data_IF_497509596833
#
_entry.id   IF_497509596833
#
_cell.length_a   1.000
_cell.length_b   1.000
_cell.length_c   1.000
_cell.angle_alpha   90.00
_cell.angle_beta   90.00
_cell.angle_gamma   90.00
#
_symmetry.space_group_name_H-M   'P 1'
#
loop_
_entity.id
_entity.type
_entity.pdbx_description
1 polymer ?
#
# COMPACT_ATOMS: atom_id res chain seq x y z
N UNK A 1 -18.63 66.11 -50.64
CA UNK A 1 -17.75 65.20 -51.58
C UNK A 1 -18.01 63.53 -51.15
N UNK A 2 -18.97 62.64 -51.66
CA UNK A 2 -18.11 62.44 -53.14
C UNK A 2 -17.58 61.01 -52.58
N UNK A 3 -18.24 59.69 -52.92
CA UNK A 3 -17.85 58.86 -53.00
C UNK A 3 -17.77 57.84 -51.91
N UNK A 4 -17.55 56.76 -52.03
CA UNK A 4 -18.15 55.28 -52.27
C UNK A 4 -17.60 54.12 -51.65
N UNK A 5 -18.42 52.96 -51.47
CA UNK A 5 -18.05 51.20 -51.88
C UNK A 5 -17.12 50.53 -50.97
N UNK A 6 -17.20 49.92 -50.30
CA UNK A 6 -17.49 48.14 -50.49
C UNK A 6 -17.61 47.51 -49.74
N UNK A 7 -19.10 46.52 -49.79
CA UNK A 7 -18.85 45.60 -49.00
C UNK A 7 -17.74 44.14 -48.93
N UNK A 8 -17.57 43.73 -47.41
CA UNK A 8 -16.78 42.31 -47.70
C UNK A 8 -17.32 42.10 -46.19
N UNK A 9 -18.66 41.05 -46.60
CA UNK A 9 -18.90 39.64 -45.53
C UNK A 9 -18.13 38.80 -45.59
N UNK A 10 -16.85 38.70 -44.34
CA UNK A 10 -15.84 37.91 -44.82
C UNK A 10 -17.00 36.88 -43.85
N UNK A 11 -17.60 35.68 -44.17
CA UNK A 11 -17.52 34.01 -43.17
C UNK A 11 -16.26 33.75 -42.60
N UNK A 12 -16.81 34.09 -41.30
CA UNK A 12 -15.57 33.11 -40.86
C UNK A 12 -16.41 31.95 -40.63
N UNK A 13 -16.12 30.81 -41.77
CA UNK A 13 -16.43 29.82 -41.61
C UNK A 13 -15.65 29.12 -40.30
N UNK A 14 -16.27 28.60 -39.02
CA UNK A 14 -15.59 27.92 -37.70
C UNK A 14 -15.73 26.72 -38.38
N UNK A 15 -14.28 26.26 -38.87
CA UNK A 15 -13.90 24.85 -39.06
C UNK A 15 -14.15 24.53 -38.12
N UNK A 16 -14.96 23.33 -37.93
CA UNK A 16 -15.07 22.98 -36.39
C UNK A 16 -14.22 21.23 -37.49
N UNK A 17 -12.81 21.49 -36.55
CA UNK A 17 -12.12 20.54 -37.11
C UNK A 17 -12.65 19.15 -36.20
N UNK A 18 -13.23 17.82 -37.15
CA UNK A 18 -13.40 16.85 -37.05
C UNK A 18 -12.24 16.33 -36.66
N UNK A 19 -11.87 15.72 -35.67
CA UNK A 19 -10.77 14.90 -35.10
C UNK A 19 -10.88 13.77 -35.67
N UNK A 20 -9.87 13.44 -36.70
CA UNK A 20 -10.39 12.29 -37.67
C UNK A 20 -9.68 10.64 -37.50
N UNK A 21 -8.63 10.83 -35.64
CA UNK A 21 -7.91 10.02 -35.08
C UNK A 21 -8.18 9.96 -33.75
N UNK A 22 -9.49 10.69 -33.44
CA UNK A 22 -10.00 10.18 -32.08
C UNK A 22 -9.85 8.79 -31.45
N UNK A 23 -9.08 8.24 -31.28
CA UNK A 23 -8.61 6.61 -30.99
C UNK A 23 -9.44 6.89 -29.54
N UNK A 24 -10.40 6.71 -29.58
CA UNK A 24 -11.36 6.09 -27.64
C UNK A 24 -10.24 5.38 -26.95
N UNK A 25 -9.81 6.58 -26.29
CA UNK A 25 -8.93 6.06 -24.77
C UNK A 25 -10.09 5.71 -24.00
N UNK A 26 -9.18 5.05 -22.68
CA UNK A 26 -9.31 4.78 -21.85
C UNK A 26 -8.97 5.47 -20.77
N UNK A 27 -9.66 6.27 -19.21
CA UNK A 27 -8.97 7.17 -18.58
C UNK A 27 -9.51 6.24 -17.20
N UNK A 28 -8.36 6.38 -16.42
CA UNK A 28 -8.55 5.63 -14.94
C UNK A 28 -7.52 7.29 -14.15
N UNK A 29 -8.78 7.89 -12.81
CA UNK A 29 -7.73 8.54 -11.91
C UNK A 29 -8.54 8.50 -10.80
N UNK A 30 -7.98 8.96 -9.83
CA UNK A 30 -8.66 8.53 -8.37
C UNK A 30 -7.48 9.81 -7.46
N UNK A 31 -7.26 9.38 -6.07
CA UNK A 31 -6.33 9.68 -4.88
C UNK A 31 -5.85 8.41 -4.15
N UNK A 32 -4.62 8.46 -4.25
CA UNK A 32 -4.15 7.76 -3.23
C UNK A 32 -4.41 7.90 -1.89
N UNK A 33 -4.61 7.22 -1.06
CA UNK A 33 -4.71 7.74 0.42
C UNK A 33 -4.28 6.52 1.54
N UNK A 34 -3.76 7.49 2.56
CA UNK A 34 -3.23 6.40 3.75
C UNK A 34 -4.12 5.89 4.98
N UNK A 35 -3.92 4.62 4.69
CA UNK A 35 -5.75 3.67 5.95
C UNK A 35 -5.34 3.93 7.20
N UNK A 36 -4.27 5.02 7.41
CA UNK A 36 -4.34 5.31 8.85
C UNK A 36 -5.15 6.76 9.23
N UNK A 37 -5.13 8.04 8.26
CA UNK A 37 -5.87 8.62 8.69
C UNK A 37 -6.47 9.69 7.17
N UNK A 38 -6.47 8.87 6.28
CA UNK A 38 -7.05 9.44 5.16
C UNK A 38 -6.20 10.46 4.50
N UNK A 39 -5.19 10.62 4.92
CA UNK A 39 -3.87 11.80 4.14
C UNK A 39 -3.72 11.23 2.85
N UNK A 40 -3.45 12.02 2.00
CA UNK A 40 -3.05 12.07 0.34
C UNK A 40 -1.45 11.46 0.39
N UNK A 41 -1.57 10.04 -0.35
CA UNK A 41 -0.15 10.12 -0.66
C UNK A 41 0.20 10.57 -2.01
N UNK A 42 1.83 11.58 -2.19
CA UNK A 42 2.44 12.35 -2.66
C UNK A 42 3.67 11.69 -3.12
N UNK A 43 3.61 11.75 -4.65
CA UNK A 43 4.94 10.75 -5.39
C UNK A 43 5.21 9.47 -5.26
N UNK A 44 3.86 9.00 -5.10
CA UNK A 44 3.78 7.61 -5.15
C UNK A 44 3.43 6.75 -6.53
N UNK A 45 4.56 5.92 -7.23
CA UNK A 45 4.30 5.17 -8.65
C UNK A 45 3.34 4.03 -8.70
N UNK A 46 2.35 4.59 -9.63
CA UNK A 46 1.24 3.80 -9.66
C UNK A 46 1.44 3.09 -11.47
N UNK A 47 0.77 1.88 -11.57
CA UNK A 47 1.38 1.00 -12.33
C UNK A 47 0.15 0.58 -12.35
N UNK A 48 -0.36 0.40 -14.02
CA UNK A 48 -1.69 -0.24 -14.49
C UNK A 48 -1.00 -1.14 -15.51
N UNK A 49 -1.49 -2.39 -15.43
CA UNK A 49 -0.97 -3.22 -16.51
C UNK A 49 -2.67 -4.36 -16.84
N UNK A 50 -2.20 -4.73 -17.80
CA UNK A 50 -3.37 -5.34 -18.91
C UNK A 50 -3.26 -6.45 -18.84
N UNK A 51 -4.22 -7.32 -19.74
CA UNK A 51 -3.64 -9.00 -19.69
C UNK A 51 -4.46 -9.12 -21.03
N UNK A 52 -4.23 -9.06 -22.03
CA UNK A 52 -4.90 -8.72 -23.52
C UNK A 52 -4.78 -10.31 -24.51
N UNK A 53 -5.64 -10.18 -25.21
CA UNK A 53 -5.92 -11.93 -26.10
C UNK A 53 -4.95 -10.95 -27.38
N UNK A 54 -4.18 -11.98 -27.29
CA UNK A 54 -3.58 -12.01 -28.98
C UNK A 54 -3.43 -13.10 -29.90
N UNK A 55 -4.02 -12.69 -31.06
CA UNK A 55 -3.94 -14.40 -32.23
C UNK A 55 -4.85 -15.40 -31.53
N UNK A 56 -5.58 -15.24 -31.10
CA UNK A 56 -6.30 -16.41 -30.40
C UNK A 56 -6.09 -17.29 -29.29
N UNK A 57 -4.78 -17.04 -28.80
CA UNK A 57 -3.86 -18.00 -27.71
C UNK A 57 -3.62 -16.95 -26.50
N UNK A 58 -3.98 -17.51 -25.43
CA UNK A 58 -4.01 -16.73 -23.75
C UNK A 58 -2.75 -16.22 -24.04
N UNK A 59 -2.45 -14.77 -23.77
CA UNK A 59 -0.83 -14.06 -23.04
C UNK A 59 -1.86 -14.38 -21.74
N UNK A 60 -0.79 -15.41 -21.18
CA UNK A 60 -0.86 -15.61 -19.24
C UNK A 60 -0.18 -14.59 -18.86
N UNK A 61 0.52 -13.41 -19.44
CA UNK A 61 1.35 -12.23 -18.80
C UNK A 61 0.50 -10.94 -18.41
N UNK A 62 0.79 -10.31 -17.69
CA UNK A 62 -0.24 -8.83 -17.91
C UNK A 62 1.34 -8.40 -17.75
N UNK A 63 1.01 -7.50 -19.09
CA UNK A 63 1.85 -6.46 -19.81
C UNK A 63 1.76 -4.57 -19.16
N UNK A 64 2.62 -3.86 -19.31
CA UNK A 64 2.22 -2.53 -19.05
C UNK A 64 1.44 -1.68 -19.84
N UNK A 65 0.41 -0.96 -19.17
CA UNK A 65 -0.74 -0.36 -20.35
C UNK A 65 -0.52 1.22 -19.83
N UNK A 66 -0.19 1.78 -18.92
CA UNK A 66 0.11 2.56 -18.15
C UNK A 66 0.82 2.75 -17.06
N UNK A 67 1.78 4.09 -16.54
CA UNK A 67 2.43 4.31 -15.44
C UNK A 67 2.22 6.04 -15.28
N UNK A 68 1.96 6.22 -14.06
CA UNK A 68 2.37 7.69 -13.54
C UNK A 68 2.68 7.64 -12.04
N UNK A 69 2.84 8.83 -11.53
CA UNK A 69 2.92 9.17 -10.43
C UNK A 69 2.10 10.05 -9.29
N UNK A 70 1.34 9.94 -8.42
CA UNK A 70 0.66 11.43 -7.49
C UNK A 70 1.25 12.36 -7.27
N UNK A 71 0.44 13.17 -7.86
CA UNK A 71 0.85 14.27 -7.14
C UNK A 71 0.54 15.20 -5.52
N UNK A 72 0.79 16.51 -5.79
CA UNK A 72 0.86 16.73 -3.90
C UNK A 72 -0.18 16.67 -3.18
N UNK A 73 -1.54 16.31 -3.61
CA UNK A 73 -2.76 16.14 -3.54
C UNK A 73 -3.18 14.67 -3.31
N UNK A 74 -2.02 13.65 -3.77
CA UNK A 74 -2.53 12.55 -3.86
C UNK A 74 -3.24 12.13 -5.09
N UNK A 75 -3.40 12.98 -6.20
CA UNK A 75 -4.20 12.48 -7.26
C UNK A 75 -3.51 11.88 -8.06
N UNK A 76 -3.93 10.80 -9.42
CA UNK A 76 -3.48 10.34 -10.36
C UNK A 76 -4.63 10.56 -11.35
N UNK A 77 -4.12 10.21 -12.78
CA UNK A 77 -4.78 10.42 -13.91
C UNK A 77 -3.78 9.58 -14.95
N UNK A 78 -4.02 8.45 -15.30
CA UNK A 78 -3.80 7.68 -16.65
C UNK A 78 -4.57 7.70 -17.90
N UNK A 79 -3.93 7.83 -19.20
CA UNK A 79 -4.68 7.68 -20.04
C UNK A 79 -3.83 6.55 -20.63
N UNK A 80 -4.56 5.58 -21.64
CA UNK A 80 -4.36 4.69 -22.27
C UNK A 80 -4.81 4.39 -23.39
N UNK A 81 -4.30 3.53 -24.57
CA UNK A 81 -4.82 2.99 -25.58
C UNK A 81 -5.99 2.10 -25.57
N UNK A 82 -7.15 1.34 -26.00
CA UNK A 82 -7.94 1.04 -25.84
C UNK A 82 -7.57 -0.45 -26.67
N UNK A 83 -7.76 -1.26 -25.77
CA UNK A 83 -7.63 -3.17 -26.12
C UNK A 83 -8.66 -3.71 -25.84
N UNK A 84 -7.88 -4.93 -26.13
CA UNK A 84 -9.40 -5.97 -25.71
C UNK A 84 -8.94 -6.65 -25.24
N UNK A 85 -8.67 -6.06 -23.69
CA UNK A 85 -8.45 -6.92 -22.35
C UNK A 85 -8.99 -7.81 -21.54
N UNK A 86 -8.96 -9.28 -21.08
CA UNK A 86 -9.77 -9.90 -20.44
C UNK A 86 -9.71 -9.47 -18.81
N UNK A 87 -8.64 -8.75 -18.51
CA UNK A 87 -7.84 -8.50 -16.95
C UNK A 87 -7.26 -7.03 -16.94
N UNK A 88 -7.43 -6.03 -15.97
CA UNK A 88 -6.74 -5.06 -15.33
C UNK A 88 -6.06 -5.25 -14.21
N UNK A 89 -5.43 -5.02 -13.89
CA UNK A 89 -4.72 -4.72 -12.43
C UNK A 89 -3.76 -3.51 -12.78
N UNK A 90 -4.21 -2.50 -10.77
CA UNK A 90 -3.52 -1.61 -10.65
C UNK A 90 -2.80 -1.98 -9.79
N UNK A 91 -1.49 -1.17 -9.64
CA UNK A 91 -0.54 -1.47 -8.38
C UNK A 91 0.20 -0.20 -8.09
N UNK A 92 0.84 -0.29 -6.42
CA UNK A 92 1.62 0.90 -5.97
C UNK A 92 2.15 0.04 -5.29
N UNK A 93 3.46 0.28 -5.82
CA UNK A 93 4.62 -0.07 -4.67
C UNK A 93 5.38 1.58 -4.46
N UNK A 94 5.83 1.89 -3.24
CA UNK A 94 6.37 2.70 -2.62
C UNK A 94 7.03 2.13 -0.85
N UNK A 95 8.62 2.99 -1.38
CA UNK A 95 9.28 2.40 0.48
C UNK A 95 8.51 2.83 1.58
N UNK A 96 8.60 1.61 2.24
CA UNK A 96 7.97 2.16 3.70
C UNK A 96 6.76 2.07 3.85
N UNK A 97 6.28 1.88 2.61
CA UNK A 97 4.71 1.29 2.47
C UNK A 97 3.85 -0.02 1.88
N UNK A 98 3.02 -0.45 2.67
CA UNK A 98 2.59 -1.79 2.34
C UNK A 98 1.75 -2.10 0.99
N UNK A 99 2.37 -3.01 -0.21
CA UNK A 99 2.22 -3.00 -1.60
C UNK A 99 0.59 -2.86 -1.88
N UNK A 100 0.16 -2.43 -2.98
CA UNK A 100 -1.37 -2.59 -3.30
C UNK A 100 -1.44 -3.09 -4.27
N UNK A 101 -2.02 -3.68 -4.57
CA UNK A 101 -2.67 -4.71 -6.03
C UNK A 101 -4.19 -5.09 -5.90
N UNK A 102 -4.32 -5.08 -7.07
CA UNK A 102 -6.04 -4.77 -7.18
C UNK A 102 -6.28 -4.77 -9.00
N UNK A 103 -7.35 -6.13 -8.83
CA UNK A 103 -7.55 -6.45 -10.29
C UNK A 103 -9.08 -5.26 -10.37
N UNK A 104 -9.33 -4.62 -11.40
CA UNK A 104 -10.09 -3.98 -12.24
C UNK A 104 -10.75 -4.70 -13.42
N UNK A 105 -11.99 -5.26 -13.36
CA UNK A 105 -12.90 -5.44 -14.31
C UNK A 105 -12.68 -4.50 -15.91
N UNK A 106 -12.29 -5.06 -16.91
CA UNK A 106 -12.44 -4.55 -17.90
C UNK A 106 -13.98 -3.70 -18.51
N UNK A 107 -14.63 -4.33 -17.69
CA UNK A 107 -15.98 -3.86 -17.92
C UNK A 107 -16.25 -2.58 -17.36
N UNK A 108 -15.67 -1.77 -16.76
CA UNK A 108 -15.93 -0.73 -15.59
C UNK A 108 -15.32 -0.09 -16.86
N UNK A 109 -14.09 0.53 -17.78
CA UNK A 109 -13.67 1.28 -18.61
C UNK A 109 -14.90 1.31 -19.79
N UNK A 110 -15.10 2.66 -19.92
CA UNK A 110 -15.93 3.51 -20.96
C UNK A 110 -15.07 4.42 -21.73
N UNK A 111 -14.91 4.46 -23.35
CA UNK A 111 -14.44 5.29 -23.94
C UNK A 111 -14.13 6.78 -23.52
N UNK A 112 -13.14 7.68 -23.49
CA UNK A 112 -12.93 8.97 -23.13
C UNK A 112 -14.12 9.14 -21.69
N UNK A 113 -13.87 9.08 -20.82
CA UNK A 113 -15.21 8.96 -20.13
C UNK A 113 -13.83 8.34 -18.51
N UNK A 114 -13.88 8.73 -17.59
CA UNK A 114 -12.51 8.71 -16.54
C UNK A 114 -13.45 7.58 -15.74
N UNK A 115 -12.44 6.76 -15.22
CA UNK A 115 -12.95 5.77 -14.53
C UNK A 115 -12.67 6.43 -12.78
N UNK A 116 -13.28 6.64 -11.86
CA UNK A 116 -13.12 7.19 -10.41
C UNK A 116 -12.30 5.81 -9.87
N UNK A 117 -11.27 5.70 -9.84
CA UNK A 117 -10.54 4.88 -8.75
C UNK A 117 -9.49 4.71 -7.49
N UNK A 118 -10.18 5.16 -5.97
CA UNK A 118 -8.87 5.37 -5.31
C UNK A 118 -8.73 4.57 -4.82
N UNK A 119 -7.43 4.23 -4.58
CA UNK A 119 -6.49 3.38 -4.15
C UNK A 119 -6.20 3.38 -2.36
N UNK A 120 -6.15 2.59 -1.90
CA UNK A 120 -5.72 3.14 -0.04
C UNK A 120 -4.84 1.84 0.42
N UNK A 121 -3.64 3.03 0.86
CA UNK A 121 -2.40 2.13 0.90
C UNK A 121 -2.06 2.36 2.82
N UNK A 122 -1.20 1.49 3.48
CA UNK A 122 -0.50 1.93 4.90
C UNK A 122 0.70 1.78 5.23
N UNK A 123 1.15 2.53 5.50
CA UNK A 123 2.72 2.95 6.08
C UNK A 123 3.25 1.81 6.69
N UNK A 124 4.25 1.29 6.85
CA UNK A 124 4.93 0.38 7.81
C UNK A 124 5.72 0.54 8.70
N UNK A 125 5.40 0.00 9.45
CA UNK A 125 6.62 -0.07 10.45
C UNK A 125 7.21 -1.37 11.02
N UNK A 126 8.55 -1.35 11.59
CA UNK A 126 9.26 -2.58 11.82
C UNK A 126 9.12 -2.57 13.19
N UNK A 127 9.22 -3.82 14.29
CA UNK A 127 9.26 -3.81 15.02
C UNK A 127 10.27 -5.25 15.89
N UNK A 128 11.54 -4.72 16.45
CA UNK A 128 12.46 -5.72 17.18
C UNK A 128 11.89 -6.04 18.59
N UNK A 129 11.55 -6.91 18.92
CA UNK A 129 11.34 -7.77 20.26
C UNK A 129 12.83 -8.75 20.73
N UNK A 130 13.43 -8.01 21.90
CA UNK A 130 14.55 -8.54 22.25
C UNK A 130 14.16 -9.46 23.49
N UNK A 131 14.67 -10.19 24.17
CA UNK A 131 14.27 -10.87 25.18
C UNK A 131 15.86 -11.73 25.44
N UNK A 132 15.67 -10.98 26.59
CA UNK A 132 17.25 -10.80 27.49
C UNK A 132 16.68 -11.29 28.87
N UNK A 133 17.79 -12.74 29.20
CA UNK A 133 17.74 -13.07 31.19
C UNK A 133 18.36 -12.27 31.64
N UNK A 134 18.07 -11.73 32.53
CA UNK A 134 19.34 -10.93 33.48
C UNK A 134 19.34 -11.45 35.04
N UNK A 135 20.95 -11.02 35.69
CA UNK A 135 21.16 -11.78 36.80
C UNK A 135 19.82 -11.55 37.62
N UNK A 136 19.98 -12.39 38.76
CA UNK A 136 20.37 -13.62 39.10
C UNK A 136 19.61 -14.47 37.99
N UNK A 137 20.45 -15.55 37.15
CA UNK A 137 20.25 -16.69 36.13
C UNK A 137 19.95 -18.25 37.33
N UNK A 138 19.13 -18.69 36.27
CA UNK A 138 19.31 -19.97 36.43
C UNK A 138 19.10 -20.73 35.24
N UNK A 139 19.27 -22.37 34.91
CA UNK A 139 19.09 -23.12 34.16
C UNK A 139 17.60 -23.37 34.11
N UNK A 140 17.29 -23.19 34.62
CA UNK A 140 15.74 -23.38 35.11
C UNK A 140 14.83 -21.61 34.59
N UNK A 141 15.49 -20.57 34.35
CA UNK A 141 14.52 -19.46 33.97
C UNK A 141 14.07 -19.81 32.30
N UNK A 142 12.74 -19.34 32.88
CA UNK A 142 11.78 -19.41 31.75
C UNK A 142 11.14 -17.93 31.23
N UNK A 143 11.08 -17.76 30.01
CA UNK A 143 9.88 -17.03 29.71
C UNK A 143 9.38 -17.22 28.58
N UNK A 144 7.72 -16.38 28.52
CA UNK A 144 6.91 -16.77 27.41
C UNK A 144 6.34 -15.26 27.06
N UNK A 145 6.47 -15.26 25.56
CA UNK A 145 6.37 -13.71 25.20
C UNK A 145 5.16 -14.24 23.88
N UNK A 146 4.63 -13.37 23.83
CA UNK A 146 3.31 -13.08 22.21
C UNK A 146 3.14 -11.74 22.30
N UNK A 147 2.64 -11.29 21.25
CA UNK A 147 2.04 -10.21 20.57
C UNK A 147 0.27 -10.30 20.97
N UNK A 148 -0.19 -9.23 20.98
CA UNK A 148 -1.63 -9.59 21.23
C UNK A 148 -2.67 -8.85 19.92
N UNK A 149 -2.05 -8.53 19.35
CA UNK A 149 -3.00 -8.21 17.96
C UNK A 149 -2.09 -8.71 16.26
N UNK A 150 -2.70 -9.54 15.58
CA UNK A 150 -2.90 -9.38 14.48
C UNK A 150 -2.92 -8.35 13.12
N UNK A 151 -2.45 -8.25 12.22
CA UNK A 151 -2.66 -8.13 11.24
C UNK A 151 -2.81 -8.89 9.66
N UNK A 152 -4.16 -9.08 9.28
CA UNK A 152 -4.09 -10.06 8.20
C UNK A 152 -3.31 -9.85 6.81
N UNK A 153 -2.84 -9.06 6.41
CA UNK A 153 -2.77 -8.23 5.22
C UNK A 153 -1.94 -8.17 5.19
N UNK A 154 -1.06 -7.14 6.29
CA UNK A 154 -0.40 -6.36 6.54
C UNK A 154 1.14 -6.99 7.34
N UNK A 155 0.87 -7.64 8.04
CA UNK A 155 2.07 -8.36 9.21
C UNK A 155 2.84 -9.79 9.29
N UNK A 156 3.76 -9.29 9.28
CA UNK A 156 4.86 -10.54 9.33
C UNK A 156 4.92 -11.33 11.16
N UNK A 157 4.16 -10.33 11.79
CA UNK A 157 4.18 -10.90 13.17
C UNK A 157 3.21 -11.86 13.43
N UNK A 158 3.23 -12.77 14.30
CA UNK A 158 2.53 -13.93 14.54
C UNK A 158 2.09 -13.35 16.24
N UNK A 159 1.09 -13.91 16.77
CA UNK A 159 0.26 -13.91 18.23
C UNK A 159 0.41 -15.14 19.12
N UNK A 160 1.67 -15.98 18.17
CA UNK A 160 2.02 -17.21 18.89
C UNK A 160 2.57 -17.13 20.30
N UNK A 161 2.65 -18.03 21.15
CA UNK A 161 3.43 -18.02 22.49
C UNK A 161 4.82 -18.59 21.76
N UNK A 162 5.88 -17.59 22.51
CA UNK A 162 7.32 -17.65 22.01
C UNK A 162 7.65 -17.85 23.29
N UNK A 163 8.55 -19.36 23.59
CA UNK A 163 8.98 -19.79 24.59
C UNK A 163 10.68 -19.54 24.60
N UNK A 164 11.83 -19.08 25.75
CA UNK A 164 12.88 -19.44 26.24
C UNK A 164 12.83 -19.74 27.05
N UNK A 165 14.30 -20.39 27.52
CA UNK A 165 14.22 -21.26 28.59
C UNK A 165 16.07 -21.10 28.98
N UNK A 166 16.18 -21.10 29.65
CA UNK A 166 17.59 -20.99 30.29
C UNK A 166 18.42 -19.68 30.33
N UNK A 167 19.78 -20.02 31.17
CA UNK A 167 20.51 -18.68 31.61
C UNK A 167 21.15 -17.49 30.97
N UNK A 168 20.73 -18.18 29.31
CA UNK A 168 21.91 -17.69 28.37
C UNK A 168 20.85 -16.74 27.50
N UNK A 169 19.41 -16.76 27.84
CA UNK A 169 18.46 -16.03 26.20
C UNK A 169 18.83 -14.76 26.52
N UNK A 170 19.73 -14.38 24.98
CA UNK A 170 19.84 -13.46 24.09
C UNK A 170 19.29 -13.20 22.79
N UNK A 171 18.28 -13.02 22.67
CA UNK A 171 17.15 -13.54 21.42
C UNK A 171 16.19 -12.26 21.03
N UNK A 172 16.20 -11.84 19.73
CA UNK A 172 15.65 -11.00 18.76
C UNK A 172 14.79 -11.79 17.79
N UNK A 173 13.45 -11.23 17.52
CA UNK A 173 12.64 -11.45 16.31
C UNK A 173 12.40 -10.12 16.14
N UNK A 174 12.21 -9.89 14.41
CA UNK A 174 11.87 -8.87 13.98
C UNK A 174 10.83 -9.15 13.31
N UNK A 175 9.77 -8.04 12.87
CA UNK A 175 8.46 -8.67 11.69
C UNK A 175 7.91 -7.08 11.85
N UNK A 176 7.20 -7.08 10.83
CA UNK A 176 6.48 -5.93 10.14
C UNK A 176 5.29 -5.41 10.20
N UNK A 177 4.93 -4.38 10.79
CA UNK A 177 3.20 -4.07 10.68
C UNK A 177 3.00 -3.00 10.35
N UNK A 178 1.62 -2.44 10.39
CA UNK A 178 1.08 -0.98 10.26
C UNK A 178 1.92 0.00 11.20
N UNK A 179 2.28 1.23 9.94
CA UNK A 179 2.84 2.54 11.37
C UNK A 179 1.45 2.73 11.89
N UNK A 180 1.99 4.38 12.85
CA UNK A 180 1.25 4.70 13.91
C UNK A 180 0.35 3.92 14.52
N UNK A 181 0.14 2.76 15.07
CA UNK A 181 -0.65 1.95 15.96
C UNK A 181 -0.04 1.62 16.92
N UNK A 182 -0.18 1.37 18.12
CA UNK A 182 0.04 0.72 19.60
C UNK A 182 0.47 -0.82 19.51
N UNK A 183 0.81 -1.37 19.37
CA UNK A 183 0.67 -3.17 19.41
C UNK A 183 1.17 -3.60 21.25
N UNK A 184 -0.13 -3.90 21.57
CA UNK A 184 -0.10 -4.73 22.57
C UNK A 184 1.02 -6.14 22.97
N UNK A 185 1.55 -6.00 23.67
CA UNK A 185 2.27 -7.63 23.98
C UNK A 185 1.91 -8.16 25.29
N UNK A 186 2.40 -9.29 25.65
CA UNK A 186 1.96 -10.30 26.86
C UNK A 186 3.65 -10.53 27.43
N UNK A 187 3.69 -10.11 28.57
CA UNK A 187 5.57 -11.11 28.92
C UNK A 187 4.79 -12.50 30.00
N UNK A 188 5.59 -13.32 30.38
CA UNK A 188 5.03 -14.26 31.19
C UNK A 188 6.11 -15.06 32.24
N UNK A 189 7.34 -14.03 32.76
CA UNK A 189 7.99 -14.46 33.79
C UNK A 189 7.32 -15.82 34.14
N UNK A 190 8.02 -17.15 34.35
CA UNK A 190 7.77 -18.70 34.56
C UNK A 190 8.82 -19.07 35.61
N UNK A 191 10.23 -18.64 35.73
CA UNK A 191 11.44 -18.92 36.75
C UNK A 191 11.46 -19.49 38.00
N UNK A 192 10.13 -18.82 38.65
CA UNK A 192 9.47 -19.61 39.94
C UNK A 192 8.22 -19.92 39.45
N UNK A 193 7.62 -20.96 38.69
CA UNK A 193 6.26 -21.75 39.10
C UNK A 193 5.48 -21.81 39.91
N UNK A 194 5.59 -21.54 40.89
CA UNK A 194 4.32 -20.84 41.79
C UNK A 194 4.29 -19.69 42.22
N UNK A 195 5.10 -18.67 41.63
CA UNK A 195 5.14 -16.64 41.56
C UNK A 195 5.22 -16.61 40.29
N UNK A 196 4.52 -16.95 39.60
CA UNK A 196 4.71 -16.21 37.76
C UNK A 196 4.05 -14.52 37.82
N UNK A 197 5.19 -13.83 36.93
CA UNK A 197 5.22 -12.63 36.83
C UNK A 197 4.63 -12.68 35.75
N UNK A 198 3.39 -11.71 35.53
CA UNK A 198 2.68 -11.34 33.97
C UNK A 198 2.80 -9.62 34.02
N UNK A 199 3.25 -9.31 32.97
CA UNK A 199 3.14 -8.09 32.36
C UNK A 199 2.80 -8.16 31.10
N UNK A 200 1.44 -7.31 31.08
CA UNK A 200 0.96 -6.61 29.51
C UNK A 200 0.87 -5.19 29.47
N UNK A 201 1.28 -5.27 28.20
CA UNK A 201 2.10 -3.43 27.61
C UNK A 201 1.83 -3.78 26.78
N UNK A 202 1.67 -1.98 26.10
CA UNK A 202 2.30 -1.67 24.88
C UNK A 202 2.53 -0.59 24.39
N UNK A 203 3.76 -0.59 22.81
CA UNK A 203 4.49 0.06 22.47
C UNK A 203 3.50 0.78 21.60
N UNK A 204 4.03 1.89 21.05
CA UNK A 204 3.50 2.92 19.72
C UNK A 204 4.68 2.65 18.64
N UNK A 205 4.48 1.92 17.24
CA UNK A 205 5.12 1.79 16.69
C UNK A 205 5.13 3.37 15.39
N UNK A 206 5.42 4.08 15.44
CA UNK A 206 5.75 5.18 14.11
C UNK A 206 5.75 4.45 12.96
N UNK A 207 5.12 5.46 11.85
CA UNK A 207 5.50 4.97 10.54
C UNK A 207 6.56 4.90 9.93
N UNK A 208 7.27 4.15 9.32
CA UNK A 208 8.76 4.42 8.74
C UNK A 208 9.88 4.32 9.75
N UNK A 209 9.33 3.74 10.69
CA UNK A 209 10.48 3.86 11.99
C UNK A 209 11.04 1.86 12.58
N UNK A 210 11.61 1.92 12.95
CA UNK A 210 12.09 0.52 13.97
C UNK A 210 11.70 1.18 15.35
N UNK A 211 10.61 0.11 15.96
CA UNK A 211 10.77 0.06 17.52
C UNK A 211 10.95 -1.05 18.57
N UNK A 212 12.05 -0.86 18.96
CA UNK A 212 11.77 -2.05 19.97
C UNK A 212 11.34 -2.25 21.43
N UNK A 213 10.74 -3.09 21.80
CA UNK A 213 10.05 -4.19 22.71
C UNK A 213 11.42 -4.78 23.74
N UNK A 214 12.26 -3.87 24.25
CA UNK A 214 12.84 -5.00 25.86
C UNK A 214 12.49 -5.49 26.72
N UNK A 215 11.79 -7.04 26.59
CA UNK A 215 11.92 -7.70 27.36
C UNK A 215 12.65 -7.90 28.40
N UNK A 216 13.35 -7.99 29.40
CA UNK A 216 14.00 -8.44 31.04
C UNK A 216 13.23 -9.20 31.59
N UNK A 217 14.14 -10.54 32.15
CA UNK A 217 13.60 -11.18 33.21
C UNK A 217 14.43 -11.95 34.06
#
# INVERSE_FOLDING_TARGET
>A
MRFLSLIIITSLLFISGCCRDCADSFIIQGFVLSNTDGSPCSDFDIKLEHKIIESGSFNDFYQDAAETTTDNNGFYSMEFDRETAIAYRISIEEDGWFPVLEEISPELFTPNIPLDYDLITTPRADIDILVYNAPPFSSEDKIIVRLLKEFEEYSTCDTEWRAYLGANVDSTWSCIIPGDIYIPYISIDQTDPENEIEIVDSVFCPAFETTEINIIY
#
